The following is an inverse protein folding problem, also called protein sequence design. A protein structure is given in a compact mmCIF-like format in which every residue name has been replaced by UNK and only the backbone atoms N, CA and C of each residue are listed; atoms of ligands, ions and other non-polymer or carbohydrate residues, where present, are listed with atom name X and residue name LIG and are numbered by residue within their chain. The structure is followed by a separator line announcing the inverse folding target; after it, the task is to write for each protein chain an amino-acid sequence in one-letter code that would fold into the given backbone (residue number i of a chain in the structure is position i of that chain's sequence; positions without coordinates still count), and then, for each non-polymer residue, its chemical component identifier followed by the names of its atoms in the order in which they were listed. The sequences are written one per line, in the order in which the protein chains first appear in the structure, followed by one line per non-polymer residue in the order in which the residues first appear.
data_IF_225386865121
#
_entry.id   IF_225386865121
#
_cell.length_a   1.000
_cell.length_b   1.000
_cell.length_c   1.000
_cell.angle_alpha   90.00
_cell.angle_beta   90.00
_cell.angle_gamma   90.00
#
_symmetry.space_group_name_H-M   'P 1'
#
loop_
_entity.id
_entity.type
_entity.pdbx_description
1 polymer ?
#
# COMPACT_ATOMS: atom_id res chain seq x y z
N UNK A 1 -9.81 45.25 -19.98
CA UNK A 1 -9.56 44.67 -18.78
C UNK A 1 -9.62 43.39 -18.63
N UNK A 2 -9.18 42.86 -19.41
CA UNK A 2 -9.01 40.64 -19.13
C UNK A 2 -8.43 40.41 -17.86
N UNK A 3 -9.30 39.57 -17.40
CA UNK A 3 -8.82 38.87 -16.03
C UNK A 3 -8.53 37.89 -16.90
N UNK A 4 -6.83 37.69 -16.31
CA UNK A 4 -5.94 36.37 -16.78
C UNK A 4 -6.18 35.34 -15.07
N UNK A 5 -7.42 34.75 -15.20
CA UNK A 5 -7.50 33.29 -14.18
C UNK A 5 -6.53 32.69 -13.95
N UNK A 6 -4.82 32.87 -13.48
CA UNK A 6 -4.27 32.18 -13.69
C UNK A 6 -4.80 30.53 -12.45
N UNK A 7 -4.72 29.58 -12.79
CA UNK A 7 -5.21 28.27 -12.09
C UNK A 7 -3.74 28.18 -11.55
N UNK A 8 -3.89 28.57 -10.14
CA UNK A 8 -2.65 28.27 -9.56
C UNK A 8 -2.99 26.70 -9.44
N UNK A 9 -1.54 26.22 -10.06
CA UNK A 9 -1.36 24.94 -9.94
C UNK A 9 -0.91 24.69 -8.42
N UNK A 10 -1.25 24.09 -7.73
CA UNK A 10 -1.51 23.55 -6.28
C UNK A 10 0.04 23.28 -6.12
N UNK A 11 1.33 23.33 -5.80
CA UNK A 11 2.40 22.84 -5.58
C UNK A 11 2.24 21.41 -5.05
N UNK A 12 2.91 20.45 -5.86
CA UNK A 12 2.79 19.13 -5.55
C UNK A 12 3.37 18.82 -4.15
N UNK A 13 2.19 18.57 -3.06
CA UNK A 13 3.55 18.29 -1.67
C UNK A 13 3.09 16.86 -1.75
N UNK A 14 4.78 16.28 -1.34
CA UNK A 14 4.71 14.79 -1.79
C UNK A 14 5.29 14.38 0.03
N UNK A 15 4.17 13.82 0.57
CA UNK A 15 4.77 13.38 1.98
C UNK A 15 5.19 11.94 2.14
N UNK A 16 6.26 11.51 2.50
CA UNK A 16 6.50 10.46 3.04
C UNK A 16 6.22 10.21 4.55
N UNK A 17 5.53 9.11 5.34
CA UNK A 17 4.83 8.43 6.24
C UNK A 17 5.88 7.21 6.69
N UNK A 18 6.45 7.20 7.57
CA UNK A 18 7.05 5.57 8.09
C UNK A 18 6.30 5.62 10.02
N UNK A 19 6.02 4.55 10.15
CA UNK A 19 5.21 3.97 10.83
C UNK A 19 5.79 2.58 11.68
N UNK A 20 6.27 2.83 12.64
CA UNK A 20 6.77 1.19 13.13
C UNK A 20 5.73 0.78 14.50
N UNK A 21 5.37 -0.73 14.63
CA UNK A 21 4.89 -1.05 15.57
C UNK A 21 5.39 -0.95 16.65
N UNK A 22 4.68 -1.06 18.35
CA UNK A 22 5.83 -1.25 19.41
C UNK A 22 6.13 -2.28 19.80
N UNK A 23 7.45 -2.40 20.24
CA UNK A 23 7.85 -3.30 20.95
C UNK A 23 8.61 -4.51 19.98
N UNK A 24 8.38 -3.95 18.67
CA UNK A 24 9.18 -4.56 17.54
C UNK A 24 7.88 -6.11 17.09
N UNK A 25 6.65 -5.79 17.40
CA UNK A 25 5.58 -6.53 17.30
C UNK A 25 5.58 -6.86 15.65
N UNK A 26 5.32 -8.32 15.69
CA UNK A 26 5.14 -8.40 14.30
C UNK A 26 3.36 -8.29 13.67
N UNK A 27 3.36 -7.73 13.10
CA UNK A 27 2.05 -7.09 12.66
C UNK A 27 0.89 -7.52 11.73
N UNK A 28 2.18 -7.81 10.39
CA UNK A 28 1.75 -8.56 8.82
C UNK A 28 2.27 -9.63 8.52
N UNK A 29 1.81 -10.44 9.78
CA UNK A 29 2.40 -11.37 9.82
C UNK A 29 1.47 -12.89 8.69
N UNK A 30 0.46 -12.15 8.22
CA UNK A 30 -0.06 -13.63 7.25
C UNK A 30 -0.85 -12.88 5.87
N UNK A 31 -1.43 -12.95 5.15
CA UNK A 31 -2.08 -12.62 3.87
C UNK A 31 -3.12 -11.26 4.49
N UNK A 32 -3.97 -12.46 5.80
CA UNK A 32 -5.41 -11.67 5.85
C UNK A 32 -5.15 -10.14 6.50
N UNK A 33 -3.73 -10.04 7.71
CA UNK A 33 -3.61 -8.91 7.80
C UNK A 33 -2.93 -8.01 7.13
N UNK A 34 -2.54 -8.23 6.29
CA UNK A 34 -2.09 -7.56 4.95
C UNK A 34 -3.20 -6.93 3.54
N UNK A 35 -4.09 -7.71 3.30
CA UNK A 35 -5.10 -7.38 2.89
C UNK A 35 -6.34 -6.76 3.57
N UNK A 36 -6.44 -7.12 5.05
CA UNK A 36 -7.06 -6.03 5.80
C UNK A 36 -7.27 -4.48 5.68
N UNK A 37 -5.45 -4.55 6.43
CA UNK A 37 -4.75 -3.53 6.38
C UNK A 37 -4.89 -2.45 5.07
N UNK A 38 -4.61 -2.87 3.64
CA UNK A 38 -4.18 -2.59 2.44
C UNK A 38 -5.62 -2.11 2.15
N UNK A 39 -6.96 -2.84 2.14
CA UNK A 39 -8.61 -2.56 1.78
C UNK A 39 -8.84 -1.14 2.72
N UNK A 40 -8.70 -1.13 4.22
CA UNK A 40 -8.98 0.30 4.85
C UNK A 40 -7.98 1.19 4.27
N UNK A 41 -6.97 0.94 3.89
CA UNK A 41 -6.22 2.27 3.69
C UNK A 41 -6.36 2.73 2.16
N UNK A 42 -6.46 1.76 1.43
CA UNK A 42 -7.57 2.15 0.06
C UNK A 42 -8.86 2.49 -0.22
N UNK A 43 -9.51 2.43 0.45
CA UNK A 43 -11.06 2.81 0.88
C UNK A 43 -10.81 3.96 1.64
N UNK A 44 -10.01 4.48 2.07
CA UNK A 44 -9.54 5.81 3.05
C UNK A 44 -8.84 6.77 2.50
N UNK A 45 -8.25 6.17 1.82
CA UNK A 45 -7.29 7.32 0.70
C UNK A 45 -8.05 7.89 -0.55
N UNK A 46 -9.21 7.04 -0.84
CA UNK A 46 -10.03 7.92 -1.64
C UNK A 46 -10.88 8.85 -0.56
N UNK A 47 -11.59 8.19 0.31
CA UNK A 47 -12.61 9.50 1.17
C UNK A 47 -11.86 10.43 1.61
N UNK A 48 -10.73 10.33 1.65
CA UNK A 48 -9.47 11.76 2.21
C UNK A 48 -9.46 12.88 0.58
N UNK A 49 -9.62 12.08 -0.45
CA UNK A 49 -8.50 12.32 -1.54
C UNK A 49 -7.03 12.27 -1.66
N UNK A 50 -6.38 11.31 -1.39
CA UNK A 50 -5.13 11.17 -0.96
C UNK A 50 -4.70 10.48 -2.14
N UNK A 51 -3.80 11.02 -2.97
CA UNK A 51 -2.71 10.65 -4.34
C UNK A 51 -1.98 9.42 -3.60
N UNK A 52 -2.13 7.94 -3.76
CA UNK A 52 -1.00 7.38 -3.26
C UNK A 52 -0.05 7.64 -4.46
N UNK A 53 1.57 7.42 -3.86
CA UNK A 53 2.65 7.13 -4.83
C UNK A 53 3.52 5.47 -4.58
N UNK A 54 2.82 5.46 -3.55
CA UNK A 54 3.72 4.07 -2.94
C UNK A 54 3.77 3.61 -1.22
N UNK A 55 3.57 1.92 -1.10
CA UNK A 55 2.91 1.16 0.06
C UNK A 55 3.88 0.63 0.46
N UNK A 56 4.51 -0.02 1.40
CA UNK A 56 5.10 -0.91 1.57
C UNK A 56 4.61 -1.57 3.13
N UNK A 57 4.38 -2.83 3.19
CA UNK A 57 4.01 -3.15 4.32
C UNK A 57 5.56 -4.03 4.87
N UNK A 58 5.81 -4.46 5.94
CA UNK A 58 6.62 -4.85 6.57
C UNK A 58 6.32 -5.61 7.36
N UNK A 59 6.82 -6.35 8.21
CA UNK A 59 6.72 -7.44 9.03
C UNK A 59 5.70 -6.58 10.60
N UNK A 60 6.91 -5.39 9.97
CA UNK A 60 6.66 -4.44 12.07
C UNK A 60 6.39 -3.49 11.98
N UNK A 61 6.67 -2.51 10.34
CA UNK A 61 6.45 -1.24 9.86
C UNK A 61 5.79 -1.33 8.50
N UNK A 62 5.46 -0.16 7.95
CA UNK A 62 4.89 0.49 6.82
C UNK A 62 5.80 1.39 6.67
N UNK A 63 5.98 1.71 5.74
CA UNK A 63 6.08 3.21 5.03
C UNK A 63 5.29 3.68 3.52
N UNK A 64 4.77 4.57 3.49
CA UNK A 64 3.84 5.11 2.54
C UNK A 64 4.13 6.18 1.49
N UNK A 65 4.20 6.78 0.38
CA UNK A 65 4.17 7.85 -0.16
C UNK A 65 3.28 8.31 -0.68
N UNK A 66 2.96 9.50 -0.27
CA UNK A 66 1.09 10.16 -1.20
C UNK A 66 1.86 11.78 -1.37
N UNK A 67 0.81 12.31 -1.90
CA UNK A 67 0.55 13.59 -2.58
C UNK A 67 -0.80 14.31 -1.94
N UNK A 68 -0.59 15.19 -1.01
CA UNK A 68 -1.24 15.81 -0.32
C UNK A 68 -1.17 17.11 -0.16
N UNK A 69 -2.12 18.55 -0.24
CA UNK A 69 -2.31 19.95 0.23
C UNK A 69 -1.27 19.76 1.05
N UNK A 70 -1.70 19.35 2.36
CA UNK A 70 -0.91 19.60 3.64
C UNK A 70 -0.90 18.53 5.19
N UNK A 71 0.30 18.88 5.59
CA UNK A 71 0.37 17.84 6.99
C UNK A 71 -0.89 17.28 7.42
N UNK A 72 -2.03 18.54 7.69
CA UNK A 72 -3.17 18.12 8.32
C UNK A 72 -4.11 17.14 8.13
N UNK A 73 -4.18 17.14 6.14
CA UNK A 73 -4.91 16.14 5.35
C UNK A 73 -4.75 14.99 6.02
N UNK A 74 -2.85 14.74 5.60
CA UNK A 74 -2.58 13.68 6.06
C UNK A 74 -2.55 12.78 7.19
N UNK A 75 -2.58 14.07 8.61
CA UNK A 75 -2.81 13.31 9.59
C UNK A 75 -4.09 12.85 10.11
N UNK A 76 -5.11 13.81 9.31
CA UNK A 76 -6.55 13.15 9.07
C UNK A 76 -6.61 11.35 8.26
N UNK A 77 -6.12 11.40 7.66
CA UNK A 77 -5.74 9.92 6.70
C UNK A 77 -5.38 9.64 7.79
N UNK A 78 -4.33 9.66 8.29
CA UNK A 78 -3.34 8.44 8.98
C UNK A 78 -4.29 7.92 10.16
N UNK A 79 -4.77 8.77 10.84
CA UNK A 79 -6.07 8.73 12.42
C UNK A 79 -6.23 7.78 11.79
N UNK A 80 -7.55 7.87 10.67
CA UNK A 80 -8.75 7.03 9.99
C UNK A 80 -8.05 5.51 9.47
N UNK A 81 -7.26 5.31 9.15
CA UNK A 81 -6.68 3.97 8.62
C UNK A 81 -6.02 3.56 9.89
N UNK A 82 -5.25 4.05 10.61
CA UNK A 82 -4.49 3.21 11.85
C UNK A 82 -5.39 3.18 12.81
N UNK A 83 -6.56 3.93 13.17
CA UNK A 83 -7.57 3.39 14.30
C UNK A 83 -8.36 2.32 13.98
N UNK A 84 -8.46 2.43 12.62
CA UNK A 84 -9.80 1.17 12.07
C UNK A 84 -8.67 0.13 12.21
N UNK A 85 -7.95 -0.08 11.34
CA UNK A 85 -6.50 -0.95 11.58
C UNK A 85 -6.48 -1.95 12.86
N UNK A 86 -5.90 -0.97 13.87
CA UNK A 86 -5.58 -1.23 15.25
C UNK A 86 -6.93 -1.76 15.57
N UNK A 87 -8.08 -1.07 16.01
CA UNK A 87 -9.61 -1.78 16.23
C UNK A 87 -9.84 -3.53 15.74
N UNK A 88 -9.99 -3.35 14.50
CA UNK A 88 -9.93 -4.90 13.59
C UNK A 88 -8.89 -5.78 13.87
N UNK A 89 -7.69 -5.41 14.35
CA UNK A 89 -6.85 -6.22 14.41
C UNK A 89 -6.84 -7.20 16.16
N UNK A 90 -6.44 -6.01 17.02
CA UNK A 90 -7.04 -5.92 18.28
C UNK A 90 -8.02 -6.86 18.25
N UNK A 91 -9.22 -6.43 17.78
CA UNK A 91 -10.49 -7.97 17.99
C UNK A 91 -10.29 -9.21 17.51
N UNK A 92 -9.47 -8.98 16.41
CA UNK A 92 -8.68 -10.36 15.52
C UNK A 92 -7.88 -11.47 16.76
N UNK A 93 -7.22 -10.42 17.12
CA UNK A 93 -5.89 -11.25 17.84
C UNK A 93 -6.17 -11.16 19.45
N UNK A 94 -7.04 -10.86 20.20
CA UNK A 94 -7.50 -10.90 21.26
C UNK A 94 -6.74 -10.04 21.90
N UNK A 95 -5.86 -8.63 21.50
CA UNK A 95 -5.07 -7.64 22.11
C UNK A 95 -5.74 -6.93 22.84
N UNK A 96 -4.99 -5.78 23.51
CA UNK A 96 -5.59 -4.44 24.05
C UNK A 96 -4.55 -3.80 23.85
N UNK A 97 -4.51 -2.14 23.66
CA UNK A 97 -3.65 -1.05 23.86
C UNK A 97 -3.60 -0.51 22.35
N UNK A 98 -2.44 -0.08 22.75
CA UNK A 98 -1.60 0.74 21.08
C UNK A 98 -0.89 -0.14 20.47
N UNK A 99 -1.29 -0.41 18.85
CA UNK A 99 -0.46 -1.18 18.41
C UNK A 99 0.77 -0.40 17.34
N UNK A 100 0.80 0.62 17.38
CA UNK A 100 1.72 1.33 16.44
C UNK A 100 2.32 2.30 17.56
N UNK A 101 3.78 3.10 17.02
CA UNK A 101 4.16 4.36 17.71
C UNK A 101 3.70 5.26 16.86
N UNK A 102 4.20 6.11 17.57
CA UNK A 102 3.58 7.57 16.75
C UNK A 102 4.38 7.71 15.24
N UNK A 103 3.96 8.01 13.87
CA UNK A 103 4.35 7.70 12.80
C UNK A 103 5.09 9.10 12.30
N UNK A 104 6.40 9.16 11.56
CA UNK A 104 7.03 9.98 11.37
C UNK A 104 6.31 10.38 9.76
N UNK A 105 6.86 11.85 9.52
CA UNK A 105 5.91 12.44 8.96
C UNK A 105 7.03 13.55 7.84
N UNK A 106 7.51 13.80 6.86
CA UNK A 106 8.59 14.39 6.30
C UNK A 106 7.98 14.70 4.93
N UNK A 107 7.83 15.90 4.68
CA UNK A 107 8.05 16.63 2.80
C UNK A 107 9.21 16.31 2.52
N UNK A 108 8.70 16.00 1.15
CA UNK A 108 9.76 15.82 0.56
C UNK A 108 9.56 16.48 -0.99
N UNK A 109 10.65 17.63 -1.31
CA UNK A 109 11.03 18.91 -1.90
C UNK A 109 11.79 18.16 -3.39
N UNK A 110 11.26 18.53 -4.02
CA UNK A 110 11.96 18.61 -5.20
C UNK A 110 12.28 16.60 -6.19
N UNK A 111 12.17 16.44 -7.04
CA UNK A 111 12.18 15.26 -7.54
C UNK A 111 13.20 14.29 -7.20
N UNK A 112 14.53 14.49 -6.58
CA UNK A 112 15.70 14.03 -6.89
C UNK A 112 15.29 12.88 -5.05
N UNK A 113 14.38 14.02 -4.82
CA UNK A 113 14.46 13.40 -3.05
C UNK A 113 13.30 12.72 -2.91
N UNK A 114 11.97 12.98 -4.27
CA UNK A 114 11.17 12.24 -4.14
C UNK A 114 11.58 10.62 -4.83
N UNK A 115 12.31 10.72 -5.83
CA UNK A 115 13.13 9.52 -6.50
C UNK A 115 13.77 8.41 -5.45
N UNK A 116 14.75 9.24 -4.63
CA UNK A 116 15.72 8.63 -3.82
C UNK A 116 14.65 7.41 -2.75
N UNK A 117 13.35 8.42 -1.77
CA UNK A 117 12.42 7.97 -0.93
C UNK A 117 11.58 6.96 -2.08
N UNK A 118 11.29 7.23 -2.98
CA UNK A 118 10.59 5.98 -3.78
C UNK A 118 11.44 4.58 -3.84
N UNK A 119 12.62 4.68 -4.09
CA UNK A 119 13.63 3.49 -4.14
C UNK A 119 14.02 3.42 -3.02
N UNK A 120 13.84 3.78 -1.98
CA UNK A 120 13.95 3.53 -0.32
C UNK A 120 12.73 2.86 0.13
N UNK A 121 11.16 3.17 -0.42
CA UNK A 121 10.18 2.73 -0.10
C UNK A 121 10.52 1.00 -0.85
N UNK A 122 10.78 0.97 -1.71
CA UNK A 122 10.28 -0.11 -2.62
C UNK A 122 11.78 -1.29 -2.70
N UNK A 123 12.77 -0.61 -2.27
CA UNK A 123 14.01 -1.66 -1.53
C UNK A 123 14.03 -2.02 -0.82
N UNK A 124 12.74 -1.43 0.23
CA UNK A 124 13.05 -2.11 2.05
C UNK A 124 13.42 -3.61 2.03
N UNK A 125 12.75 -4.31 1.74
CA UNK A 125 12.10 -5.62 1.71
C UNK A 125 13.81 -6.33 1.36
N UNK A 126 14.24 -5.53 0.19
CA UNK A 126 15.41 -6.16 -0.61
C UNK A 126 16.50 -6.17 0.93
N UNK A 127 16.56 -4.73 1.45
CA UNK A 127 17.74 -4.48 2.50
C UNK A 127 17.76 -5.31 3.53
N UNK A 128 16.18 -5.41 4.12
CA UNK A 128 15.83 -6.35 4.94
C UNK A 128 16.11 -8.15 5.12
N UNK A 129 16.37 -8.40 3.84
CA UNK A 129 16.73 -9.89 3.47
C UNK A 129 15.39 -10.36 3.43
N UNK A 130 14.76 -10.09 2.63
CA UNK A 130 13.25 -10.83 2.88
C UNK A 130 13.03 -11.16 1.24
N UNK A 131 13.81 -10.59 0.09
CA UNK A 131 14.05 -10.53 -1.24
C UNK A 131 15.37 -10.17 -2.00
N UNK A 132 15.34 -10.62 -3.36
CA UNK A 132 16.13 -10.05 -3.81
C UNK A 132 15.52 -9.15 -4.87
N UNK A 133 15.05 -9.24 -5.70
CA UNK A 133 14.22 -7.68 -6.03
C UNK A 133 12.98 -7.38 -5.56
N UNK A 134 13.14 -6.18 -5.68
CA UNK A 134 11.98 -5.37 -4.85
C UNK A 134 10.29 -6.29 -5.43
N UNK A 135 10.33 -6.24 -6.50
CA UNK A 135 8.83 -7.20 -7.47
C UNK A 135 8.76 -8.18 -6.53
N UNK A 136 9.21 -9.08 -5.96
CA UNK A 136 8.94 -10.04 -5.33
C UNK A 136 8.47 -10.19 -4.10
N UNK A 137 8.49 -8.90 -3.43
CA UNK A 137 7.99 -8.45 -2.37
C UNK A 137 6.51 -8.01 -2.60
N UNK A 138 5.42 -9.00 -1.92
CA UNK A 138 3.75 -9.10 -2.80
C UNK A 138 3.34 -7.87 -1.89
N UNK A 139 3.57 -7.23 -0.72
CA UNK A 139 3.26 -6.14 -0.05
C UNK A 139 4.33 -4.52 0.29
N UNK A 140 4.98 -4.69 -1.25
CA UNK A 140 4.86 -3.18 -1.74
C UNK A 140 4.47 -3.20 -2.78
N UNK A 141 3.68 -3.84 -3.85
CA UNK A 141 2.69 -3.53 -4.50
C UNK A 141 3.03 -3.24 -6.04
N UNK A 142 4.45 -3.27 -5.99
CA UNK A 142 5.92 -2.71 -7.33
C UNK A 142 4.99 -3.83 -8.22
N UNK A 143 4.78 -5.01 -8.31
CA UNK A 143 5.08 -6.50 -8.98
C UNK A 143 3.47 -6.10 -10.03
N UNK A 144 1.88 -5.66 -9.39
CA UNK A 144 1.11 -4.97 -9.79
C UNK A 144 1.25 -3.95 -10.47
N UNK A 145 1.96 -3.19 -10.72
CA UNK A 145 2.00 -2.09 -11.73
C UNK A 145 1.94 -2.84 -13.17
N UNK A 146 2.59 -4.12 -13.52
CA UNK A 146 2.98 -4.47 -15.02
C UNK A 146 1.56 -6.11 -14.98
N UNK A 147 1.75 -6.43 -14.20
CA UNK A 147 0.40 -7.63 -13.44
C UNK A 147 -0.76 -7.72 -13.02
N UNK A 148 -1.73 -8.49 -13.42
CA UNK A 148 -3.08 -8.45 -12.63
C UNK A 148 -3.00 -9.93 -11.66
N UNK A 149 -1.81 -10.40 -11.57
CA UNK A 149 -1.85 -11.82 -11.09
C UNK A 149 -0.67 -12.07 -10.41
N UNK A 150 0.44 -10.82 -10.39
CA UNK A 150 1.75 -11.63 -10.11
C UNK A 150 2.33 -12.62 -9.66
N UNK A 151 1.40 -12.77 -7.98
CA UNK A 151 1.85 -14.17 -7.07
C UNK A 151 0.89 -15.23 -7.44
N UNK A 152 0.00 -15.60 -8.00
CA UNK A 152 -0.74 -16.35 -8.77
C UNK A 152 -1.00 -16.49 -10.25
N UNK A 153 -1.61 -17.65 -10.44
CA UNK A 153 -2.01 -18.43 -11.51
C UNK A 153 -3.11 -17.53 -11.86
N UNK A 154 -2.86 -17.17 -13.78
CA UNK A 154 -3.86 -15.98 -14.38
C UNK A 154 -5.26 -16.71 -14.07
N UNK A 155 -6.32 -15.61 -13.46
CA UNK A 155 -7.14 -16.26 -13.28
C UNK A 155 -8.00 -15.92 -14.61
N UNK A 156 -8.79 -16.84 -14.89
CA UNK A 156 -9.96 -17.46 -15.96
C UNK A 156 -10.79 -18.13 -15.44
N UNK A 157 -11.78 -16.97 -15.42
CA UNK A 157 -13.32 -16.77 -14.53
C UNK A 157 -13.98 -17.97 -15.34
N UNK A 158 -13.76 -18.53 -16.92
CA UNK A 158 -14.77 -19.50 -17.27
C UNK A 158 -14.01 -20.85 -16.94
N UNK A 159 -12.84 -21.29 -15.95
CA UNK A 159 -12.54 -22.31 -15.70
C UNK A 159 -12.16 -22.22 -14.19
N UNK A 160 -12.26 -21.14 -13.26
CA UNK A 160 -12.77 -21.22 -11.87
C UNK A 160 -14.13 -22.23 -11.52
N UNK A 161 -14.26 -22.29 -10.35
CA UNK A 161 -14.79 -23.16 -9.56
C UNK A 161 -15.93 -22.46 -9.18
N UNK A 162 -16.97 -22.96 -8.83
CA UNK A 162 -18.25 -21.68 -8.80
C UNK A 162 -18.37 -21.52 -7.37
N UNK A 163 -17.30 -21.57 -6.37
CA UNK A 163 -16.68 -21.15 -5.18
C UNK A 163 -16.09 -19.59 -5.74
N UNK A 164 -14.85 -20.11 -5.71
CA UNK A 164 -14.27 -18.99 -6.14
C UNK A 164 -14.54 -17.63 -7.49
N UNK A 165 -15.49 -17.72 -7.99
CA UNK A 165 -16.60 -17.13 -8.83
C UNK A 165 -17.53 -16.01 -8.06
N UNK A 166 -18.20 -16.84 -7.24
CA UNK A 166 -19.55 -16.50 -6.51
C UNK A 166 -18.16 -15.49 -5.39
N UNK A 167 -17.26 -15.75 -4.76
CA UNK A 167 -16.25 -15.02 -4.02
C UNK A 167 -15.86 -13.37 -4.82
N UNK A 168 -15.76 -13.87 -5.95
CA UNK A 168 -15.15 -12.64 -6.64
C UNK A 168 -15.84 -11.76 -7.26
N UNK A 169 -17.13 -12.25 -7.19
CA UNK A 169 -18.31 -11.55 -7.17
C UNK A 169 -18.54 -10.51 -6.03
N UNK A 170 -18.65 -11.37 -4.89
CA UNK A 170 -18.63 -10.93 -3.78
C UNK A 170 -17.69 -9.57 -3.32
N UNK A 171 -16.50 -10.04 -3.88
CA UNK A 171 -15.70 -8.82 -3.58
C UNK A 171 -15.66 -7.38 -4.74
N UNK A 172 -16.32 -7.67 -5.61
CA UNK A 172 -16.64 -6.63 -6.83
C UNK A 172 -17.83 -5.85 -6.15
N UNK A 173 -18.84 -6.30 -5.76
CA UNK A 173 -19.85 -5.78 -4.97
C UNK A 173 -19.70 -5.00 -4.04
N UNK A 174 -18.63 -5.57 -3.17
CA UNK A 174 -18.04 -4.95 -1.52
C UNK A 174 -17.79 -3.66 -2.05
N UNK A 175 -16.77 -3.72 -3.33
CA UNK A 175 -16.02 -2.93 -3.65
C UNK A 175 -16.80 -1.67 -4.43
N UNK A 176 -17.59 -2.10 -4.73
CA UNK A 176 -18.60 -1.24 -5.58
C UNK A 176 -19.33 -0.32 -4.32
N UNK A 177 -19.62 -0.62 -3.41
CA UNK A 177 -20.42 -0.09 -2.23
C UNK A 177 -19.13 0.80 -1.07
N UNK A 178 -18.40 0.99 -1.55
CA UNK A 178 -16.84 1.42 -1.14
C UNK A 178 -16.41 0.32 0.73
N UNK A 179 -16.55 -0.55 0.58
CA UNK A 179 -16.68 -1.57 1.74
C UNK A 179 -15.39 -1.79 2.17
N UNK A 180 -14.86 -1.81 3.30
CA UNK A 180 -13.62 -2.50 3.57
C UNK A 180 -13.65 -4.08 3.83
N UNK A 181 -12.43 -4.58 3.88
CA UNK A 181 -12.77 -5.86 3.85
C UNK A 181 -12.42 -5.99 5.64
N UNK A 182 -12.92 -6.39 6.37
CA UNK A 182 -12.47 -7.14 7.60
C UNK A 182 -12.24 -8.51 7.50
N UNK A 183 -11.65 -8.75 8.79
CA UNK A 183 -11.43 -10.19 9.22
C UNK A 183 -12.41 -11.29 9.10
N UNK A 184 -13.13 -10.94 8.95
CA UNK A 184 -14.56 -11.67 8.89
C UNK A 184 -14.99 -11.57 7.31
N UNK A 185 -15.04 -10.89 6.70
CA UNK A 185 -15.16 -10.56 5.25
C UNK A 185 -14.44 -11.69 4.43
N UNK A 186 -12.97 -11.48 4.96
CA UNK A 186 -11.56 -12.26 4.70
C UNK A 186 -11.76 -13.85 4.46
N UNK A 187 -11.93 -14.16 5.71
CA UNK A 187 -12.34 -15.40 5.74
C UNK A 187 -13.61 -15.85 5.55
N UNK A 188 -14.71 -15.24 5.04
CA UNK A 188 -16.25 -16.05 3.91
C UNK A 188 -15.66 -15.53 3.04
N UNK A 189 -15.02 -14.97 2.23
CA UNK A 189 -14.71 -15.01 0.65
C UNK A 189 -13.74 -15.86 0.40
N UNK A 190 -12.46 -16.11 1.45
CA UNK A 190 -11.49 -17.28 1.18
C UNK A 190 -12.27 -18.43 2.10
N UNK A 191 -13.63 -19.08 2.68
CA UNK A 191 -14.16 -20.31 2.53
C UNK A 191 -14.02 -20.84 2.22
N UNK A 192 -13.66 -22.10 2.07
CA UNK A 192 -13.46 -23.46 0.88
C UNK A 192 -13.12 -23.03 -0.25
N UNK A 193 -11.69 -22.42 -0.39
CA UNK A 193 -11.06 -22.36 -1.60
C UNK A 193 -9.63 -22.53 -1.56
N UNK A 194 -9.24 -23.45 -1.88
CA UNK A 194 -7.98 -24.15 -1.82
C UNK A 194 -6.52 -23.18 -1.93
N UNK A 195 -5.31 -23.93 -1.67
CA UNK A 195 -4.42 -22.68 -1.70
C UNK A 195 -3.83 -21.88 -2.93
N UNK A 196 -4.07 -22.54 -4.30
CA UNK A 196 -4.17 -21.66 -5.23
C UNK A 196 -4.88 -20.49 -5.60
N UNK A 197 -6.52 -20.79 -5.34
CA UNK A 197 -7.86 -20.26 -5.41
C UNK A 197 -7.66 -18.70 -4.65
N UNK A 198 -6.94 -19.40 -3.12
CA UNK A 198 -6.92 -18.23 -2.32
C UNK A 198 -5.66 -17.28 -2.70
N UNK A 199 -4.35 -17.44 -3.22
CA UNK A 199 -3.43 -16.60 -3.99
C UNK A 199 -4.38 -15.69 -5.44
N UNK A 200 -4.82 -16.48 -6.13
CA UNK A 200 -6.16 -15.80 -6.67
C UNK A 200 -6.63 -14.92 -6.53
N UNK A 201 -7.52 -14.77 -5.27
CA UNK A 201 -8.17 -13.97 -4.79
C UNK A 201 -7.80 -12.78 -3.76
N UNK A 202 -6.23 -13.18 -3.11
CA UNK A 202 -5.73 -11.77 -2.64
C UNK A 202 -5.21 -11.15 -3.92
N UNK A 203 -4.48 -11.67 -5.27
CA UNK A 203 -4.25 -11.09 -6.09
C UNK A 203 -5.76 -10.01 -6.95
N UNK A 204 -6.49 -10.36 -6.82
CA UNK A 204 -8.07 -9.85 -7.50
C UNK A 204 -8.29 -9.04 -6.14
N UNK A 205 -7.92 -9.17 -4.70
CA UNK A 205 -8.44 -7.86 -4.11
C UNK A 205 -7.67 -7.00 -4.44
N UNK A 206 -6.49 -7.11 -4.31
CA UNK A 206 -5.36 -6.32 -4.18
C UNK A 206 -5.31 -5.57 -5.41
N UNK A 207 -5.84 -6.05 -6.98
CA UNK A 207 -6.07 -5.44 -8.56
C UNK A 207 -7.23 -4.00 -7.67
N UNK A 208 -8.45 -5.02 -7.52
CA UNK A 208 -9.79 -4.39 -7.42
C UNK A 208 -9.63 -3.48 -6.12
N UNK A 209 -8.68 -3.11 -5.31
CA UNK A 209 -8.77 -1.97 -4.59
C UNK A 209 -7.93 -1.39 -4.78
N UNK A 210 -6.81 -1.34 -5.79
CA UNK A 210 -5.77 -0.54 -5.61
C UNK A 210 -5.98 0.84 -5.74
N UNK A 211 -5.29 1.46 -5.47
CA UNK A 211 -5.04 3.25 -5.31
C UNK A 211 -3.60 3.67 -5.85
N UNK A 212 -2.76 2.85 -5.83
CA UNK A 212 -1.19 3.29 -6.12
C UNK A 212 -1.07 3.83 -7.38
N UNK A 213 -0.79 4.85 -7.55
CA UNK A 213 -0.70 5.53 -9.04
C UNK A 213 0.75 5.46 -9.52
N UNK A 214 0.93 4.04 -10.04
CA UNK A 214 2.07 3.67 -10.48
C UNK A 214 2.23 4.95 -12.04
N UNK A 215 1.68 5.27 -12.49
CA UNK A 215 2.00 6.53 -13.95
C UNK A 215 2.41 7.62 -13.44
N UNK A 216 2.17 8.02 -12.12
CA UNK A 216 2.60 9.36 -11.65
C UNK A 216 4.08 8.59 -10.95
N UNK A 217 4.34 7.32 -10.72
CA UNK A 217 5.51 7.10 -9.52
C UNK A 217 6.54 7.07 -10.48
N UNK A 218 6.14 6.13 -11.81
CA UNK A 218 6.90 6.14 -13.01
C UNK A 218 7.38 7.10 -13.38
N UNK A 219 6.44 8.27 -14.09
CA UNK A 219 6.69 9.30 -14.37
C UNK A 219 7.87 10.02 -13.89
N UNK A 220 8.42 10.10 -12.94
CA UNK A 220 9.39 10.68 -11.97
C UNK A 220 11.54 10.12 -12.41
N UNK A 221 10.50 8.66 -13.33
CA UNK A 221 11.41 7.94 -14.39
C UNK A 221 11.57 8.01 -15.16
N UNK A 222 10.42 8.74 -15.90
CA UNK A 222 10.35 8.64 -17.22
C UNK A 222 9.75 7.07 -18.02
N UNK A 223 10.42 6.09 -17.30
CA UNK A 223 9.49 4.66 -17.86
C UNK A 223 9.95 3.36 -16.79
N UNK A 224 8.97 2.34 -16.55
CA UNK A 224 9.05 1.80 -15.74
C UNK A 224 10.35 1.06 -15.42
N UNK A 225 11.33 0.40 -16.61
CA UNK A 225 12.40 0.06 -16.82
C UNK A 225 13.45 0.50 -16.36
N UNK A 226 13.35 2.20 -16.24
CA UNK A 226 14.47 3.52 -16.12
C UNK A 226 14.25 3.12 -14.48
N UNK A 227 13.47 3.03 -13.65
CA UNK A 227 12.50 2.90 -12.36
C UNK A 227 13.29 1.77 -11.95
N UNK A 228 13.18 0.60 -12.34
CA UNK A 228 13.49 -0.35 -11.79
C UNK A 228 15.18 -0.68 -11.62
N UNK A 229 15.92 -0.15 -12.75
CA UNK A 229 17.28 0.09 -12.76
C UNK A 229 17.78 0.91 -11.16
N UNK A 230 16.57 1.93 -10.97
CA UNK A 230 17.41 3.31 -10.49
C UNK A 230 17.20 2.43 -8.76
N UNK A 231 16.18 1.78 -8.78
CA UNK A 231 15.82 1.39 -7.72
C UNK A 231 17.17 -0.05 -7.21
N UNK A 232 17.26 -0.94 -8.38
CA UNK A 232 18.93 -1.27 -8.39
C UNK A 232 20.05 -1.09 -7.71
N UNK A 233 20.12 0.41 -8.47
CA UNK A 233 22.08 1.38 -8.20
C UNK A 233 21.83 2.14 -7.12
N UNK A 234 20.43 2.09 -6.10
CA UNK A 234 20.18 2.68 -5.30
C UNK A 234 20.04 1.67 -3.62
N UNK A 235 19.88 -0.09 -4.16
CA UNK A 235 20.03 -1.10 -3.19
C UNK A 235 21.10 -0.30 -1.89
N UNK A 236 21.61 -0.73 -0.57
CA UNK A 236 22.62 -0.46 -0.54
C UNK A 236 22.88 1.20 0.36
N UNK A 237 22.27 1.78 -0.27
CA UNK A 237 22.59 3.10 -0.32
C UNK A 237 22.21 3.65 1.34
N UNK A 238 22.69 4.01 2.34
CA UNK A 238 22.47 4.52 3.39
C UNK A 238 21.38 5.51 3.31
N UNK A 239 20.18 5.06 3.48
CA UNK A 239 19.00 6.18 3.68
C UNK A 239 19.15 6.86 4.82
N UNK A 240 19.42 7.76 5.33
CA UNK A 240 19.60 8.19 6.82
C UNK A 240 18.38 8.23 7.29
N UNK A 241 18.45 7.26 8.23
CA UNK A 241 17.33 6.70 9.34
C UNK A 241 17.04 7.61 10.51
N UNK A 242 18.28 8.76 10.54
CA UNK A 242 18.12 9.84 11.33
C UNK A 242 16.81 10.88 11.01
N UNK A 243 16.38 11.22 9.45
CA UNK A 243 15.29 11.81 9.15
C UNK A 243 14.28 11.32 9.36
N UNK A 244 13.75 10.01 9.78
CA UNK A 244 12.68 9.21 10.57
C UNK A 244 12.52 9.44 11.77
N UNK A 245 13.00 9.98 12.56
CA UNK A 245 13.35 10.49 14.21
C UNK A 245 12.99 12.12 14.45
N UNK A 246 12.50 12.41 13.87
CA UNK A 246 12.49 14.32 14.11
C UNK A 246 11.30 14.40 13.52
#
# INVERSE_FOLDING_TARGET
MEHNGGKIRSERRVWHIYQRARHGFVVFYNTRDCLVFFTIFSIKSTRHNIKVLGLCLMFNHIHIIVEAPDKTMVAAFMRDVMSRFAMLYNKRHGISGQLFRSYGLALKKGEKAIRTTLAYLYNNPVEDGLCREAEEWQWNFLAYAQSECPFSDKLILKRATKRLRHSIEQVRVLRKSGCILGYEAIDSLCKNLDATEKKQMADHIINLYSVINFNSTTSFYGNYSKMLRAFESNTGSEYDIAESYE
#
